data_IF_586659287131
#
_entry.id   IF_586659287131
#
_cell.length_a   1.000
_cell.length_b   1.000
_cell.length_c   1.000
_cell.angle_alpha   90.00
_cell.angle_beta   90.00
_cell.angle_gamma   90.00
#
_symmetry.space_group_name_H-M   'P 1'
#
loop_
_entity.id
_entity.type
_entity.pdbx_description
1 polymer ?
#
# COMPACT_ATOMS: atom_id res chain seq x y z
N UNK A 1 -5.28 -8.09 10.79
CA UNK A 1 -5.66 -6.97 11.35
C UNK A 1 -5.35 -6.33 13.09
N UNK A 2 -6.66 -6.98 13.59
CA UNK A 2 -6.54 -6.69 15.03
C UNK A 2 -4.95 -6.26 15.60
N UNK A 3 -4.36 -7.75 15.34
CA UNK A 3 -2.94 -7.93 15.97
C UNK A 3 -2.04 -6.83 15.62
N UNK A 4 -2.05 -6.55 14.28
CA UNK A 4 -1.15 -5.54 13.67
C UNK A 4 -1.86 -4.02 14.42
N UNK A 5 -3.16 -3.77 14.14
CA UNK A 5 -3.33 -2.48 14.58
C UNK A 5 -2.89 -2.26 16.87
N UNK A 6 -3.03 -3.80 17.30
CA UNK A 6 -2.03 -3.86 18.74
C UNK A 6 -0.60 -3.88 18.61
N UNK A 7 0.16 -3.63 17.33
CA UNK A 7 1.08 -3.96 17.17
C UNK A 7 1.85 -2.52 17.88
N UNK A 8 3.01 -2.43 18.82
CA UNK A 8 3.75 -1.66 19.05
C UNK A 8 2.82 -0.66 20.43
N UNK A 9 1.92 -1.33 20.64
CA UNK A 9 0.96 -0.71 21.93
C UNK A 9 0.33 0.31 21.43
N UNK A 10 0.34 0.88 20.69
CA UNK A 10 -0.59 1.85 19.67
C UNK A 10 -2.25 2.20 20.30
N UNK A 11 -1.84 3.43 20.81
CA UNK A 11 -3.03 3.95 21.51
C UNK A 11 -3.77 3.91 20.69
N UNK A 12 -5.08 3.51 20.23
CA UNK A 12 -6.45 3.41 19.00
C UNK A 12 -6.64 4.85 19.15
N UNK A 13 -6.43 5.82 18.55
CA UNK A 13 -7.14 7.38 18.37
C UNK A 13 -8.27 7.06 17.27
N UNK A 14 -9.24 8.33 18.27
CA UNK A 14 -10.37 8.00 17.22
C UNK A 14 -9.73 8.47 15.80
N UNK A 15 -9.24 8.60 15.05
CA UNK A 15 -8.94 8.70 13.57
C UNK A 15 -8.58 7.67 13.14
N UNK A 16 -7.61 6.81 14.23
CA UNK A 16 -7.42 5.53 13.62
C UNK A 16 -8.64 4.60 13.93
N UNK A 17 -9.75 4.33 14.34
CA UNK A 17 -10.55 3.91 14.71
C UNK A 17 -11.34 4.32 13.45
N UNK A 18 -11.77 5.43 12.71
CA UNK A 18 -12.00 6.03 11.60
C UNK A 18 -11.95 5.25 10.52
N UNK A 19 -10.54 5.24 10.46
CA UNK A 19 -9.63 4.59 9.46
C UNK A 19 -9.94 3.01 9.01
N UNK A 20 -10.13 2.27 10.66
CA UNK A 20 -10.38 1.17 10.30
C UNK A 20 -11.37 0.82 9.76
N UNK A 21 -12.73 1.55 10.45
CA UNK A 21 -14.07 1.75 10.05
C UNK A 21 -14.19 1.69 8.43
N UNK A 22 -13.20 2.59 7.75
CA UNK A 22 -13.06 2.51 6.19
C UNK A 22 -12.28 1.47 5.55
N UNK A 23 -11.82 1.21 6.19
CA UNK A 23 -11.20 -0.56 5.86
C UNK A 23 -12.31 -1.49 5.60
N UNK A 24 -13.44 -1.38 6.73
CA UNK A 24 -14.32 -2.24 7.24
C UNK A 24 -15.13 -2.51 5.76
N UNK A 25 -15.60 -1.06 5.49
CA UNK A 25 -16.48 -0.96 4.12
C UNK A 25 -15.50 -1.45 3.10
N UNK A 26 -14.50 -1.07 2.90
CA UNK A 26 -14.09 -1.69 1.68
C UNK A 26 -13.76 -3.69 1.72
N UNK A 27 -13.76 -4.09 3.14
CA UNK A 27 -14.36 -5.23 2.65
C UNK A 27 -15.45 -5.70 2.63
N UNK A 28 -16.33 -4.64 2.84
CA UNK A 28 -17.76 -5.02 2.74
C UNK A 28 -17.83 -4.96 1.14
N UNK A 29 -17.55 -3.88 0.44
CA UNK A 29 -17.39 -3.84 -0.91
C UNK A 29 -17.32 -4.98 -1.63
N UNK A 30 -16.06 -5.35 -1.32
CA UNK A 30 -14.99 -6.47 -2.12
C UNK A 30 -15.78 -8.13 -1.85
N UNK A 31 -16.68 -8.13 -0.99
CA UNK A 31 -17.04 -9.58 -0.40
C UNK A 31 -18.99 -9.16 -1.10
N UNK A 32 -18.65 -7.89 -1.16
CA UNK A 32 -20.99 -7.21 -1.24
C UNK A 32 -21.35 -8.59 -2.06
N UNK A 33 -20.99 -9.42 -3.36
CA UNK A 33 -21.70 -9.97 -4.79
C UNK A 33 -21.83 -11.27 -4.26
N UNK A 34 -21.02 -11.52 -2.76
CA UNK A 34 -21.01 -13.23 -2.29
C UNK A 34 -21.35 -13.24 -1.09
N UNK A 35 -21.21 -12.57 0.18
CA UNK A 35 -21.86 -12.24 1.08
C UNK A 35 -22.73 -10.90 1.96
N UNK A 36 -23.45 -10.67 2.24
CA UNK A 36 -24.31 -9.86 2.75
C UNK A 36 -23.88 -9.63 4.44
N UNK A 37 -24.00 -8.67 4.85
CA UNK A 37 -23.58 -8.44 6.29
C UNK A 37 -22.23 -8.95 7.19
N UNK A 38 -21.32 -8.60 6.30
CA UNK A 38 -19.96 -8.95 7.02
C UNK A 38 -19.50 -7.88 7.70
N UNK A 39 -19.78 -6.69 8.02
CA UNK A 39 -19.35 -5.33 8.64
C UNK A 39 -19.55 -5.81 9.93
N UNK A 40 -20.97 -6.53 10.67
CA UNK A 40 -21.36 -6.70 11.97
C UNK A 40 -20.75 -7.82 12.63
N UNK A 41 -20.66 -9.11 11.77
CA UNK A 41 -19.59 -9.76 12.01
C UNK A 41 -18.02 -10.10 11.88
N UNK A 42 -17.49 -9.20 11.53
CA UNK A 42 -16.25 -8.52 11.46
C UNK A 42 -15.92 -7.75 12.73
N UNK A 43 -16.78 -6.64 13.11
CA UNK A 43 -16.19 -5.78 13.96
C UNK A 43 -16.37 -6.72 15.59
N UNK A 44 -17.13 -7.43 15.42
CA UNK A 44 -17.37 -8.81 16.71
C UNK A 44 -15.87 -9.16 16.53
N UNK A 45 -15.83 -10.11 15.31
CA UNK A 45 -14.63 -10.83 15.24
C UNK A 45 -13.16 -10.02 15.48
N UNK A 46 -13.21 -8.57 15.29
CA UNK A 46 -11.85 -7.69 15.47
C UNK A 46 -11.98 -7.47 16.85
N UNK A 47 -13.31 -6.89 17.77
CA UNK A 47 -12.95 -6.83 18.93
C UNK A 47 -12.61 -8.00 19.96
N UNK A 48 -12.93 -9.63 19.32
CA UNK A 48 -12.81 -10.74 19.92
C UNK A 48 -11.23 -10.82 19.99
N UNK A 49 -10.40 -11.08 18.32
CA UNK A 49 -9.05 -11.25 18.55
C UNK A 49 -8.72 -9.68 19.12
N UNK A 50 -8.61 -8.55 19.11
CA UNK A 50 -8.10 -7.71 19.78
C UNK A 50 -7.90 -8.06 21.09
N UNK A 51 -8.81 -8.93 21.75
CA UNK A 51 -8.56 -9.84 23.72
C UNK A 51 -8.19 -10.70 23.44
N UNK A 52 -7.78 -11.45 22.45
CA UNK A 52 -7.30 -12.78 22.67
C UNK A 52 -6.04 -13.35 22.02
N UNK A 53 -5.32 -13.77 22.29
CA UNK A 53 -3.65 -14.14 22.08
C UNK A 53 -3.80 -15.31 21.05
N UNK A 54 -4.13 -15.22 19.90
CA UNK A 54 -4.20 -16.47 18.90
C UNK A 54 -2.81 -16.21 17.93
N UNK A 55 -2.11 -17.22 17.82
CA UNK A 55 -0.99 -16.62 16.88
C UNK A 55 -1.72 -16.49 15.68
N UNK A 56 -0.62 -15.73 14.91
CA UNK A 56 -0.50 -15.18 13.20
C UNK A 56 -0.58 -16.36 12.77
N UNK A 57 -0.06 -17.71 12.91
CA UNK A 57 0.47 -19.14 12.30
C UNK A 57 -1.23 -19.95 12.23
N UNK A 58 -2.00 -19.63 13.43
CA UNK A 58 -3.40 -20.28 13.39
C UNK A 58 -4.51 -19.45 12.93
N UNK A 59 -4.62 -18.32 12.50
CA UNK A 59 -4.88 -17.24 11.66
C UNK A 59 -4.82 -17.34 10.43
N UNK A 60 -3.69 -17.52 9.75
CA UNK A 60 -3.06 -17.94 8.62
C UNK A 60 -3.22 -19.48 7.84
N UNK A 61 -3.85 -20.54 8.50
CA UNK A 61 -4.60 -21.50 8.10
C UNK A 61 -5.43 -21.71 7.14
N UNK A 62 -6.36 -21.01 7.34
CA UNK A 62 -7.38 -20.71 6.14
C UNK A 62 -6.97 -20.65 4.96
N UNK A 63 -7.99 -21.57 3.69
CA UNK A 63 -7.65 -21.28 2.40
C UNK A 63 -8.19 -20.11 1.86
N UNK A 64 -7.08 -19.55 1.27
CA UNK A 64 -7.54 -17.79 0.52
C UNK A 64 -7.31 -17.97 -0.94
N UNK A 65 -8.01 -17.59 -1.58
CA UNK A 65 -7.99 -17.33 -3.05
C UNK A 65 -6.75 -15.96 -3.27
N UNK A 66 -6.14 -16.33 -4.41
CA UNK A 66 -4.90 -15.30 -4.66
C UNK A 66 -5.57 -14.13 -4.50
N UNK A 67 -7.04 -13.99 -5.31
CA UNK A 67 -7.40 -12.31 -5.30
C UNK A 67 -7.29 -11.99 -3.84
N UNK A 68 -8.02 -12.83 -3.12
CA UNK A 68 -8.34 -12.29 -1.12
C UNK A 68 -7.03 -12.27 -0.65
N UNK A 69 -5.62 -12.60 -1.38
CA UNK A 69 -4.69 -13.00 -0.38
C UNK A 69 -3.97 -11.20 -0.74
N UNK A 70 -3.98 -10.95 -1.73
CA UNK A 70 -3.42 -9.65 -2.26
C UNK A 70 -4.27 -8.47 -1.81
N UNK A 71 -5.89 -8.45 -1.52
CA UNK A 71 -6.44 -7.59 -0.97
C UNK A 71 -6.05 -7.19 0.35
N UNK A 72 -6.15 -8.31 1.08
CA UNK A 72 -5.54 -8.47 2.64
C UNK A 72 -4.90 -7.79 3.06
N UNK A 73 -3.20 -8.32 1.82
CA UNK A 73 -1.85 -7.81 1.99
C UNK A 73 -2.02 -5.50 2.00
N UNK A 74 -2.66 -5.42 1.02
CA UNK A 74 -2.86 -4.47 0.48
C UNK A 74 -4.04 -3.53 1.96
N UNK A 75 -4.27 -4.04 2.62
CA UNK A 75 -5.37 -3.59 3.64
C UNK A 75 -4.56 -3.30 4.98
N UNK A 76 -3.86 -4.68 5.17
CA UNK A 76 -2.80 -4.53 6.19
C UNK A 76 -1.28 -3.63 6.21
N UNK A 77 -1.38 -3.41 5.07
CA UNK A 77 -0.01 -2.23 4.54
C UNK A 77 -0.75 -0.86 5.07
N UNK A 78 -1.77 -0.76 4.01
CA UNK A 78 -2.68 0.56 4.31
C UNK A 78 -2.94 0.71 5.98
N UNK A 79 -3.38 -0.21 6.56
CA UNK A 79 -2.86 0.25 8.00
C UNK A 79 -1.76 0.07 8.97
N UNK A 80 -0.41 -0.42 8.26
CA UNK A 80 0.81 -0.20 8.93
C UNK A 80 0.88 0.96 8.40
N UNK A 81 0.95 1.67 7.20
CA UNK A 81 1.53 2.84 6.73
C UNK A 81 0.36 4.12 7.14
N UNK A 82 -0.54 4.02 8.04
CA UNK A 82 -1.24 4.84 8.59
C UNK A 82 -0.40 6.13 8.99
N UNK A 83 0.31 5.58 10.41
CA UNK A 83 1.14 6.27 10.77
C UNK A 83 2.11 7.16 10.04
N UNK A 84 2.51 6.35 8.67
CA UNK A 84 3.39 6.42 7.72
C UNK A 84 5.22 6.24 7.98
N UNK A 85 4.73 5.71 8.93
CA UNK A 85 5.87 4.61 9.49
C UNK A 85 6.00 3.24 9.78
N UNK A 86 6.20 2.58 9.45
CA UNK A 86 6.37 0.63 9.85
C UNK A 86 7.50 0.76 10.48
N UNK A 87 7.25 0.17 12.00
CA UNK A 87 8.04 -0.59 13.03
C UNK A 87 8.61 -1.72 12.94
N UNK A 88 9.49 -1.99 13.12
CA UNK A 88 10.75 -3.34 13.76
C UNK A 88 9.23 -4.80 13.91
N UNK A 89 8.34 -4.50 14.65
CA UNK A 89 7.22 -5.34 15.35
C UNK A 89 6.56 -5.37 14.19
N UNK A 90 5.71 -4.24 13.64
CA UNK A 90 5.11 -4.31 12.44
C UNK A 90 5.62 -5.25 11.60
N UNK A 91 7.00 -4.66 10.68
CA UNK A 91 7.43 -5.59 10.17
C UNK A 91 7.62 -7.13 10.11
N UNK A 92 8.02 -7.39 11.64
CA UNK A 92 7.97 -8.64 12.32
C UNK A 92 7.15 -9.69 12.02
N UNK A 93 5.88 -8.52 12.10
CA UNK A 93 4.79 -9.26 11.91
C UNK A 93 3.85 -9.73 11.02
N UNK A 94 4.26 -8.47 9.86
CA UNK A 94 3.78 -8.62 8.81
C UNK A 94 4.40 -9.82 8.08
N UNK A 95 5.88 -9.87 8.64
CA UNK A 95 6.77 -11.01 7.66
C UNK A 95 6.18 -12.33 8.00
N UNK A 96 5.84 -13.05 9.23
CA UNK A 96 5.15 -14.23 10.49
C UNK A 96 3.74 -14.13 9.03
N UNK A 97 2.94 -13.08 8.67
CA UNK A 97 1.67 -12.90 8.12
C UNK A 97 1.95 -13.75 6.42
N UNK A 98 2.97 -12.90 5.93
CA UNK A 98 3.63 -13.20 4.76
C UNK A 98 4.00 -14.77 4.96
N UNK A 99 4.60 -15.22 5.68
CA UNK A 99 4.94 -16.86 5.66
C UNK A 99 3.75 -17.56 6.19
N UNK A 100 3.13 -17.08 6.77
CA UNK A 100 2.20 -18.17 7.49
C UNK A 100 0.94 -18.28 6.24
N UNK A 101 0.89 -17.37 5.14
CA UNK A 101 0.07 -16.94 3.85
C UNK A 101 0.53 -18.03 2.26
N UNK A 102 2.37 -18.62 2.87
CA UNK A 102 2.40 -19.69 2.13
C UNK A 102 3.64 -18.26 0.82
N UNK A 103 3.47 -17.48 1.26
CA UNK A 103 3.79 -16.02 -0.44
C UNK A 103 5.47 -16.22 0.14
N UNK A 104 5.78 -15.78 -0.74
CA UNK A 104 7.52 -15.13 -1.26
C UNK A 104 7.64 -14.09 -0.84
N UNK A 105 8.53 -13.90 0.76
CA UNK A 105 8.85 -12.87 0.79
C UNK A 105 10.29 -11.50 0.09
N UNK A 106 10.60 -12.24 -1.01
CA UNK A 106 10.98 -11.25 -2.00
C UNK A 106 10.15 -10.40 -2.75
N UNK A 107 9.11 -11.21 -2.96
CA UNK A 107 8.15 -10.23 -3.16
C UNK A 107 7.30 -9.12 -2.53
N UNK A 108 7.09 -9.60 -1.38
CA UNK A 108 6.55 -8.92 -0.39
C UNK A 108 7.28 -7.56 -0.11
N UNK A 109 8.97 -7.81 -0.10
CA UNK A 109 9.96 -6.79 0.07
C UNK A 109 9.59 -6.06 -0.80
N UNK A 110 9.41 -6.34 -2.34
CA UNK A 110 9.60 -5.23 -3.28
C UNK A 110 7.96 -4.61 -3.66
N UNK A 111 6.86 -5.18 -2.50
CA UNK A 111 5.85 -4.35 -2.56
C UNK A 111 5.71 -3.66 -1.33
N UNK A 112 6.94 -4.13 -0.65
CA UNK A 112 6.92 -2.83 0.90
C UNK A 112 7.52 -1.67 0.33
N UNK A 113 8.65 -2.08 -0.30
CA UNK A 113 9.54 -0.70 -0.71
C UNK A 113 9.12 0.08 -1.70
N UNK A 114 7.83 -0.27 -2.58
CA UNK A 114 7.03 0.62 -3.46
C UNK A 114 5.74 1.48 -2.36
N UNK A 115 5.57 0.25 -1.15
CA UNK A 115 4.39 1.17 -0.38
C UNK A 115 5.32 2.28 0.89
N UNK A 116 6.48 1.81 0.69
CA UNK A 116 7.45 3.48 1.78
C UNK A 116 7.76 4.55 0.40
N UNK A 117 7.96 4.58 -0.27
CA UNK A 117 8.22 4.80 -1.33
C UNK A 117 6.87 5.81 -1.67
N UNK A 118 5.59 5.70 -1.98
CA UNK A 118 4.56 6.14 -1.82
C UNK A 118 4.27 7.13 -0.65
N UNK A 119 4.50 6.46 0.82
CA UNK A 119 4.14 6.96 2.06
C UNK A 119 4.99 8.16 2.26
N UNK A 120 6.32 7.95 1.97
CA UNK A 120 7.01 8.91 2.56
C UNK A 120 7.01 10.46 1.37
N UNK A 121 6.63 9.88 0.30
CA UNK A 121 6.19 11.04 -0.90
C UNK A 121 5.18 11.74 -0.18
N UNK A 122 3.59 11.43 0.08
CA UNK A 122 2.85 11.74 1.02
C UNK A 122 3.46 12.74 2.43
N UNK A 123 4.15 12.45 2.94
CA UNK A 123 4.09 12.84 4.02
C UNK A 123 5.65 14.24 4.40
N UNK A 124 6.78 13.99 3.33
CA UNK A 124 7.86 14.44 3.24
C UNK A 124 7.44 15.91 2.36
N UNK A 125 5.61 15.61 1.64
CA UNK A 125 5.23 17.26 1.29
C UNK A 125 4.13 18.05 2.21
N UNK A 126 3.86 17.21 3.36
CA UNK A 126 3.24 17.59 3.88
C UNK A 126 3.83 18.89 5.12
N UNK A 127 5.35 18.64 5.42
CA UNK A 127 6.29 19.47 6.24
C UNK A 127 6.96 20.63 6.02
N UNK A 128 6.74 20.44 4.46
CA UNK A 128 7.01 22.06 4.14
C UNK A 128 5.87 23.03 3.18
N UNK A 129 5.16 22.71 4.11
CA UNK A 129 3.41 23.59 3.74
C UNK A 129 3.45 24.58 4.71
N UNK A 130 4.29 25.28 4.62
CA UNK A 130 3.56 26.95 5.02
C UNK A 130 4.11 28.13 4.00
N UNK A 131 4.78 27.44 3.03
CA UNK A 131 4.79 27.85 1.62
C UNK A 131 4.47 27.84 0.40
N UNK A 132 3.32 27.83 -0.27
CA UNK A 132 2.99 27.94 -1.57
C UNK A 132 2.02 26.37 -1.37
N UNK A 133 0.50 27.21 -1.91
CA UNK A 133 -0.79 25.91 -2.45
C UNK A 133 -0.22 25.91 -3.94
N UNK A 134 -0.50 24.48 -4.38
CA UNK A 134 -0.21 24.73 -5.87
C UNK A 134 0.04 23.50 -6.66
N UNK A 135 1.37 22.97 -6.45
CA UNK A 135 2.28 22.44 -7.18
C UNK A 135 2.99 21.20 -6.54
N UNK A 136 2.54 20.00 -6.80
CA UNK A 136 3.48 18.82 -6.33
C UNK A 136 4.28 18.59 -6.45
N UNK A 137 5.62 19.30 -6.37
CA UNK A 137 7.32 19.20 -6.59
C UNK A 137 7.87 18.08 -6.06
N UNK A 138 7.89 17.07 -6.65
CA UNK A 138 8.74 15.90 -6.36
C UNK A 138 10.32 16.51 -6.59
N UNK A 139 11.02 16.07 -5.51
CA UNK A 139 12.64 16.46 -6.17
C UNK A 139 13.29 15.41 -6.86
N UNK A 140 14.35 15.71 -7.48
CA UNK A 140 14.63 14.86 -8.67
C UNK A 140 14.77 13.31 -8.50
N UNK A 141 15.85 13.57 -7.15
CA UNK A 141 16.21 12.04 -6.34
C UNK A 141 15.21 11.30 -6.03
N UNK A 142 13.70 11.93 -5.64
CA UNK A 142 12.77 11.11 -5.30
C UNK A 142 11.85 10.73 -6.94
N UNK A 143 12.14 11.55 -8.06
CA UNK A 143 11.94 10.95 -9.28
C UNK A 143 12.58 9.78 -10.22
N UNK A 144 13.56 9.91 -9.36
CA UNK A 144 14.86 8.74 -10.12
C UNK A 144 13.96 7.44 -8.95
N UNK A 145 13.77 7.48 -8.10
CA UNK A 145 13.28 6.76 -7.09
C UNK A 145 12.24 5.82 -7.38
N UNK A 146 11.08 6.57 -8.12
CA UNK A 146 10.02 6.50 -8.36
C UNK A 146 9.60 5.55 -9.92
N UNK A 147 11.12 6.16 -10.45
CA UNK A 147 11.31 5.41 -11.79
C UNK A 147 12.24 4.38 -11.83
N UNK A 148 12.35 3.66 -10.52
CA UNK A 148 13.71 2.51 -10.13
C UNK A 148 14.81 2.77 -11.10
N UNK A 149 15.09 3.84 -11.28
CA UNK A 149 16.10 4.68 -12.15
C UNK A 149 17.57 5.54 -11.49
N UNK A 150 18.78 5.83 -11.72
CA UNK A 150 19.65 6.13 -11.28
C UNK A 150 19.54 7.36 -11.66
N UNK A 151 20.23 8.74 -11.18
CA UNK A 151 20.77 9.78 -11.71
C UNK A 151 22.14 9.50 -12.94
N UNK A 152 22.48 8.48 -12.63
CA UNK A 152 23.45 8.33 -13.95
C UNK A 152 23.36 7.12 -15.33
N UNK A 153 21.81 7.03 -14.97
CA UNK A 153 21.29 5.99 -16.22
C UNK A 153 21.27 6.92 -17.50
N UNK A 154 21.35 6.20 -18.59
CA UNK A 154 20.87 7.14 -19.88
C UNK A 154 19.61 7.17 -19.83
N UNK A 155 19.33 7.88 -20.54
CA UNK A 155 17.84 8.18 -21.03
C UNK A 155 16.74 7.66 -21.21
N UNK A 156 17.14 6.51 -22.38
CA UNK A 156 16.78 5.42 -23.08
C UNK A 156 16.53 4.47 -21.44
N UNK A 157 17.48 3.97 -21.15
CA UNK A 157 17.06 3.22 -19.58
C UNK A 157 15.58 3.64 -18.47
N UNK A 158 15.81 5.26 -18.72
CA UNK A 158 14.90 5.88 -17.70
C UNK A 158 13.34 5.79 -18.58
N UNK A 159 13.39 5.93 -20.15
CA UNK A 159 12.32 5.88 -21.12
C UNK A 159 11.81 4.18 -20.73
N UNK A 160 12.65 3.48 -20.36
CA UNK A 160 12.34 2.03 -20.37
C UNK A 160 11.42 1.42 -19.31
N UNK A 161 12.32 1.85 -18.19
CA UNK A 161 11.84 1.59 -16.72
C UNK A 161 10.26 2.73 -16.68
N UNK A 162 10.28 3.69 -16.99
CA UNK A 162 8.89 4.45 -17.19
C UNK A 162 7.44 3.86 -18.01
N UNK A 163 8.43 3.34 -19.20
CA UNK A 163 7.37 2.15 -20.03
C UNK A 163 7.17 0.89 -19.47
N UNK A 164 7.71 0.49 -18.42
CA UNK A 164 7.48 -1.26 -17.38
C UNK A 164 6.42 -0.63 -16.73
N UNK A 165 6.59 0.57 -15.94
CA UNK A 165 6.13 0.90 -14.80
C UNK A 165 4.63 1.51 -15.11
N UNK A 166 4.62 1.95 -16.26
CA UNK A 166 3.50 2.47 -16.89
C UNK A 166 2.53 1.81 -17.11
N UNK A 167 2.89 0.32 -17.76
CA UNK A 167 2.43 -0.59 -18.31
C UNK A 167 2.17 -1.48 -16.99
N UNK A 168 2.94 -1.91 -16.08
CA UNK A 168 2.37 -2.34 -14.95
C UNK A 168 0.97 -1.27 -13.94
N UNK A 169 1.30 -0.41 -13.86
CA UNK A 169 -0.28 0.77 -13.51
C UNK A 169 -1.06 0.86 -13.87
N UNK A 170 -0.97 0.85 -15.38
CA UNK A 170 -2.13 1.20 -16.61
C UNK A 170 -3.53 0.28 -16.39
N UNK A 171 -4.23 1.50 -16.13
CA UNK A 171 -5.80 1.08 -15.55
C UNK A 171 -6.33 -0.07 -16.44
N UNK A 172 -6.31 -0.22 -17.40
CA UNK A 172 -6.96 -1.29 -18.63
C UNK A 172 -6.00 -2.60 -17.92
N UNK A 173 -4.55 -2.55 -17.66
CA UNK A 173 -3.76 -3.76 -17.42
C UNK A 173 -4.57 -4.61 -15.87
N UNK A 174 -5.28 -3.28 -14.97
CA UNK A 174 -5.04 -3.78 -13.53
C UNK A 174 -6.53 -4.00 -13.85
N UNK A 175 -7.47 -3.39 -14.63
CA UNK A 175 -8.98 -3.72 -14.46
C UNK A 175 -9.27 -4.65 -15.16
N UNK A 176 -8.51 -5.14 -16.04
CA UNK A 176 -8.82 -6.52 -16.98
C UNK A 176 -8.56 -7.68 -15.75
N UNK A 177 -7.68 -7.19 -14.63
CA UNK A 177 -7.66 -8.73 -13.60
C UNK A 177 -8.61 -8.32 -12.78
N UNK A 178 -9.92 -7.66 -12.54
CA UNK A 178 -11.16 -7.42 -11.94
C UNK A 178 -10.10 -6.90 -10.25
N UNK A 179 -9.32 -6.21 -10.09
CA UNK A 179 -8.82 -6.07 -9.37
C UNK A 179 -9.55 -5.19 -7.79
N UNK A 180 -9.90 -5.21 -6.84
CA UNK A 180 -10.91 -4.19 -6.17
C UNK A 180 -10.56 -2.61 -6.60
N UNK A 181 -11.95 -2.31 -6.37
CA UNK A 181 -11.72 -0.66 -6.96
C UNK A 181 -10.79 0.38 -6.09
N UNK A 182 -9.95 -0.34 -5.28
CA UNK A 182 -9.40 0.83 -4.06
C UNK A 182 -7.85 0.32 -4.81
N UNK A 183 -7.23 -0.85 -4.93
CA UNK A 183 -6.48 -1.19 -5.72
C UNK A 183 -6.30 -0.46 -7.24
N UNK A 184 -7.28 -0.19 -7.96
CA UNK A 184 -7.40 0.50 -8.98
C UNK A 184 -7.22 2.02 -8.76
N UNK A 185 -7.80 2.68 -7.56
CA UNK A 185 -7.10 3.95 -7.16
C UNK A 185 -5.50 4.38 -6.82
N UNK A 186 -5.38 3.23 -6.00
CA UNK A 186 -3.69 2.96 -5.90
C UNK A 186 -2.77 2.93 -6.98
N UNK A 187 -3.24 2.26 -8.12
CA UNK A 187 -2.68 2.00 -9.22
C UNK A 187 -2.68 3.69 -9.71
N UNK A 188 -3.97 4.29 -10.23
CA UNK A 188 -4.61 5.39 -10.77
C UNK A 188 -3.02 6.25 -10.17
N UNK A 189 -3.13 6.43 -8.89
CA UNK A 189 -2.51 7.43 -8.22
C UNK A 189 -0.84 7.71 -8.16
N UNK A 190 -0.22 6.16 -8.71
CA UNK A 190 1.11 5.30 -8.76
C UNK A 190 1.37 5.90 -10.30
N UNK A 191 0.24 5.83 -11.39
CA UNK A 191 0.46 6.55 -12.99
C UNK A 191 0.20 7.82 -12.89
N UNK A 192 -0.30 8.16 -11.74
CA UNK A 192 0.44 9.89 -11.65
C UNK A 192 1.33 10.20 -11.28
N UNK A 193 2.33 9.76 -10.56
CA UNK A 193 3.53 9.61 -9.89
C UNK A 193 4.08 9.36 -10.76
N UNK A 194 3.96 8.52 -11.79
CA UNK A 194 4.88 7.97 -12.56
C UNK A 194 5.31 9.00 -13.89
N UNK A 195 3.96 9.37 -13.83
CA UNK A 195 4.09 10.64 -14.84
C UNK A 195 4.61 11.79 -14.85
N UNK A 196 4.80 12.11 -13.47
CA UNK A 196 5.42 13.19 -12.77
C UNK A 196 6.99 13.18 -12.90
N UNK A 197 7.13 12.03 -12.53
CA UNK A 197 8.49 12.02 -11.98
C UNK A 197 9.15 11.74 -13.16
N UNK A 198 9.00 11.45 -14.43
CA UNK A 198 9.21 11.40 -16.04
C UNK A 198 9.54 12.40 -16.58
N UNK A 199 8.53 13.29 -15.61
CA UNK A 199 8.35 15.08 -16.47
C UNK A 199 9.73 16.17 -15.64
N UNK A 200 9.76 15.35 -14.66
CA UNK A 200 10.79 15.72 -14.24
C UNK A 200 12.32 15.82 -14.16
N UNK A 201 12.33 14.63 -14.39
CA UNK A 201 13.61 13.84 -15.34
C UNK A 201 14.14 14.67 -16.55
N UNK A 202 12.70 14.48 -17.39
CA UNK A 202 13.30 15.04 -18.73
C UNK A 202 13.66 16.14 -18.48
N UNK A 203 12.51 17.00 -18.15
CA UNK A 203 12.94 18.59 -18.07
C UNK A 203 14.18 18.89 -17.56
N UNK A 204 14.78 18.78 -16.51
CA UNK A 204 16.00 18.48 -15.34
C UNK A 204 17.49 18.04 -16.75
N UNK A 205 16.76 17.15 -17.92
CA UNK A 205 17.86 16.89 -18.70
C UNK A 205 18.19 17.57 -19.66
N UNK A 206 17.03 18.20 -20.49
CA UNK A 206 16.68 19.24 -21.13
C UNK A 206 16.12 18.26 -22.43
N UNK A 207 15.12 17.16 -22.15
CA UNK A 207 15.16 16.35 -23.51
C UNK A 207 13.44 16.18 -23.76
#
# INVERSE_FOLDING_TARGET
MAKIARADDKIITKDLSKFISSLLDKIEMFYSKEYGGFRNTYASIFEYEKNHDRSVNELCSAKFHEKEIDFLICLLLDLIYYDAKMSANENALMENIIIGLRLNLINFREIKLKYEQIYNFTHENTQQEQAKENECTITLEQAYGILNSHPKDDFETIKKNYRKLAKEYHYDNLYSKELPPELLKIAQEMMKKINLAYEIIKETRGV
#
